data_IF_213767975074
#
_entry.id   IF_213767975074
#
_cell.length_a   1.000
_cell.length_b   1.000
_cell.length_c   1.000
_cell.angle_alpha   90.00
_cell.angle_beta   90.00
_cell.angle_gamma   90.00
#
_symmetry.space_group_name_H-M   'P 1'
#
loop_
_entity.id
_entity.type
_entity.pdbx_description
1 polymer ?
#
# COMPACT_ATOMS: atom_id res chain seq x y z
N UNK A 1 13.17 -8.99 12.52
CA UNK A 1 12.29 -8.36 12.83
C UNK A 1 11.33 -8.09 11.25
N UNK A 2 10.04 -8.27 10.82
CA UNK A 2 9.49 -8.19 9.65
C UNK A 2 8.32 -7.33 10.50
N UNK A 3 7.94 -6.23 9.25
CA UNK A 3 6.37 -5.64 9.47
C UNK A 3 6.10 -6.12 8.29
N UNK A 4 4.78 -5.82 8.65
CA UNK A 4 3.29 -6.20 7.21
C UNK A 4 2.52 -5.45 7.80
N UNK A 5 1.98 -4.49 6.26
CA UNK A 5 1.57 -3.66 6.60
C UNK A 5 0.69 -3.78 5.18
N UNK A 6 -0.51 -2.96 5.44
CA UNK A 6 -1.40 -2.22 3.74
C UNK A 6 -1.43 -0.87 3.08
N UNK A 7 -1.10 -0.64 2.84
CA UNK A 7 -1.35 0.84 1.80
C UNK A 7 -2.28 1.27 0.34
N UNK A 8 -3.65 1.59 1.16
CA UNK A 8 -4.56 1.78 -0.30
C UNK A 8 -3.96 2.93 -0.88
N UNK A 9 -3.95 2.97 -2.52
CA UNK A 9 -3.78 4.16 -3.62
C UNK A 9 -4.83 4.55 -4.09
N UNK A 10 -4.82 5.49 -4.90
CA UNK A 10 -5.44 5.39 -5.89
C UNK A 10 -5.00 6.52 -7.00
N UNK A 11 -4.90 5.86 -8.47
CA UNK A 11 -4.39 6.82 -9.64
C UNK A 11 -4.75 7.68 -9.64
N UNK A 12 -6.27 8.19 -9.09
CA UNK A 12 -6.60 9.89 -9.41
C UNK A 12 -6.10 10.46 -8.34
N UNK A 13 -5.68 10.56 -7.32
CA UNK A 13 -4.80 11.04 -6.14
C UNK A 13 -4.05 12.47 -7.07
N UNK A 14 -4.31 13.33 -6.51
CA UNK A 14 -4.04 14.54 -6.72
C UNK A 14 -3.74 15.85 -6.10
N UNK A 15 -2.86 16.40 -5.92
CA UNK A 15 -3.05 17.83 -4.88
C UNK A 15 -4.27 18.32 -5.25
N UNK A 16 -5.05 18.72 -4.11
CA UNK A 16 -6.31 19.61 -3.92
C UNK A 16 -6.19 20.73 -4.18
N UNK A 17 -4.68 21.26 -3.52
CA UNK A 17 -4.28 22.39 -3.24
C UNK A 17 -3.11 22.86 -3.91
N UNK A 18 -2.65 24.12 -4.66
CA UNK A 18 -1.06 24.22 -4.89
C UNK A 18 -1.03 25.77 -4.86
N UNK A 19 0.22 26.43 -4.69
CA UNK A 19 0.46 27.69 -4.56
C UNK A 19 1.13 28.34 -5.94
N UNK A 20 1.02 29.66 -5.66
CA UNK A 20 1.35 30.46 -6.86
C UNK A 20 1.84 31.90 -6.41
N UNK A 21 2.87 32.78 -6.92
CA UNK A 21 2.74 33.99 -6.92
C UNK A 21 1.16 34.59 -6.45
N UNK A 22 1.35 36.08 -5.67
CA UNK A 22 0.40 37.17 -5.20
C UNK A 22 0.13 37.22 -6.61
N UNK A 23 -1.35 37.42 -7.24
CA UNK A 23 -2.09 37.42 -8.40
C UNK A 23 -1.53 36.96 -9.73
N UNK A 24 -1.66 35.52 -9.21
CA UNK A 24 -1.10 34.31 -10.54
C UNK A 24 -2.74 33.40 -9.98
N UNK A 25 -2.47 32.76 -11.14
CA UNK A 25 -3.09 31.28 -10.98
C UNK A 25 -2.50 30.38 -10.97
N UNK A 26 -3.01 29.48 -9.89
CA UNK A 26 -2.38 27.89 -10.21
C UNK A 26 -2.56 27.51 -10.62
N UNK A 27 -1.96 27.05 -11.59
CA UNK A 27 -2.41 25.72 -12.23
C UNK A 27 -2.07 24.18 -11.59
N UNK A 28 -3.48 23.25 -11.99
CA UNK A 28 -2.94 22.18 -11.48
C UNK A 28 -3.97 20.84 -12.59
N UNK A 29 -3.53 19.84 -13.30
CA UNK A 29 -3.95 19.13 -13.91
C UNK A 29 -3.81 17.53 -12.96
N UNK A 30 -4.99 17.11 -12.68
CA UNK A 30 -5.92 15.78 -12.08
C UNK A 30 -5.83 15.06 -12.88
N UNK A 31 -5.86 13.47 -13.00
CA UNK A 31 -6.38 12.28 -13.96
C UNK A 31 -7.94 12.57 -13.91
N UNK A 32 -8.48 12.27 -15.13
CA UNK A 32 -10.01 12.33 -15.44
C UNK A 32 -10.66 10.64 -15.04
N UNK A 33 -9.66 9.43 -15.32
CA UNK A 33 -10.32 7.99 -14.80
C UNK A 33 -9.90 8.21 -13.18
N UNK A 34 -10.65 7.74 -12.57
CA UNK A 34 -10.65 7.43 -10.93
C UNK A 34 -10.49 6.15 -10.67
N UNK A 35 -10.86 5.26 -11.22
CA UNK A 35 -10.63 3.39 -11.24
C UNK A 35 -11.08 3.42 -9.80
N UNK A 36 -10.51 1.89 -9.36
CA UNK A 36 -10.95 1.60 -8.02
C UNK A 36 -9.92 1.84 -7.36
N UNK A 37 -9.57 1.79 -5.40
CA UNK A 37 -8.47 1.98 -4.70
C UNK A 37 -7.65 0.57 -5.66
N UNK A 38 -5.92 0.83 -5.59
CA UNK A 38 -5.13 -0.54 -5.17
C UNK A 38 -4.57 -0.22 -4.14
N UNK A 39 -4.46 -1.84 -3.55
CA UNK A 39 -3.79 -1.93 -2.41
C UNK A 39 -2.86 -2.36 -2.37
N UNK A 40 -1.88 -2.36 -1.61
CA UNK A 40 -0.40 -2.94 -1.32
C UNK A 40 -0.51 -3.54 -0.26
N UNK A 41 -0.33 -4.76 -0.16
CA UNK A 41 0.41 -5.41 1.29
C UNK A 41 1.74 -5.45 1.02
N UNK A 42 2.69 -5.05 2.06
CA UNK A 42 3.95 -5.47 2.17
C UNK A 42 4.63 -5.58 2.91
N UNK A 43 6.02 -6.25 2.98
CA UNK A 43 6.73 -6.58 4.09
C UNK A 43 7.89 -6.06 4.20
N UNK A 44 8.22 -5.30 5.53
CA UNK A 44 9.60 -4.39 5.53
C UNK A 44 10.39 -5.12 6.67
N UNK A 45 11.51 -5.24 6.18
CA UNK A 45 12.97 -5.56 7.39
C UNK A 45 14.05 -4.33 7.48
N UNK A 46 14.52 -4.24 8.47
CA UNK A 46 15.66 -3.59 8.61
C UNK A 46 16.59 -3.06 7.09
N UNK A 47 16.39 -4.24 6.80
CA UNK A 47 17.50 -4.59 5.35
C UNK A 47 16.88 -4.09 4.33
N UNK A 48 15.07 -3.82 4.37
CA UNK A 48 14.29 -3.29 3.06
C UNK A 48 13.32 -4.23 2.54
N UNK A 49 12.32 -3.35 1.78
CA UNK A 49 11.88 -4.20 1.11
C UNK A 49 11.54 -5.66 0.98
N UNK A 50 10.60 -6.91 1.52
CA UNK A 50 11.28 -8.02 1.53
C UNK A 50 9.94 -8.86 0.42
N UNK A 51 8.83 -8.13 0.62
CA UNK A 51 7.88 -8.54 -0.97
C UNK A 51 7.01 -8.18 -0.83
N UNK A 52 5.89 -7.71 -1.90
CA UNK A 52 4.90 -7.14 -2.12
C UNK A 52 3.71 -7.64 -3.22
N UNK A 53 2.38 -7.41 -2.65
CA UNK A 53 1.46 -7.93 -3.48
C UNK A 53 0.41 -6.80 -3.70
N UNK A 54 0.12 -6.67 -4.90
CA UNK A 54 -0.80 -5.90 -5.16
C UNK A 54 -2.47 -6.13 -5.17
N UNK A 55 -3.50 -5.45 -4.66
CA UNK A 55 -5.03 -6.09 -5.19
C UNK A 55 -5.88 -4.92 -5.55
N UNK A 56 -6.57 -4.94 -6.56
CA UNK A 56 -7.21 -3.92 -6.84
C UNK A 56 -8.86 -4.06 -6.37
N UNK A 57 -8.72 -2.72 -5.65
CA UNK A 57 -10.30 -2.77 -3.96
C UNK A 57 -9.50 -3.16 -3.02
N UNK A 58 -10.21 -3.10 -2.03
CA UNK A 58 -10.12 -3.62 -0.97
C UNK A 58 -9.04 -4.82 -0.64
N UNK A 59 -8.56 -5.21 0.33
CA UNK A 59 -7.72 -6.21 1.08
C UNK A 59 -8.70 -6.54 2.02
N UNK A 60 -9.44 -8.26 1.57
CA UNK A 60 -9.91 -8.68 2.29
C UNK A 60 -9.10 -9.97 3.04
N UNK A 61 -9.26 -10.80 3.99
CA UNK A 61 -9.13 -11.45 4.48
C UNK A 61 -8.43 -12.94 3.62
N UNK A 62 -9.15 -13.53 2.32
CA UNK A 62 -8.78 -14.53 1.24
C UNK A 62 -7.58 -13.52 0.47
N UNK A 63 -6.99 -12.69 0.09
CA UNK A 63 -6.01 -11.37 -0.34
C UNK A 63 -4.92 -11.48 0.61
N UNK A 64 -5.21 -11.82 1.58
CA UNK A 64 -3.79 -11.39 2.97
C UNK A 64 -3.57 -12.99 3.33
N UNK A 65 -4.45 -13.78 3.51
CA UNK A 65 -3.63 -14.94 3.21
C UNK A 65 -3.23 -15.89 2.48
N UNK A 66 -3.30 -15.22 0.95
CA UNK A 66 -2.57 -15.20 -0.49
C UNK A 66 -1.55 -14.96 -0.35
N UNK A 67 -1.48 -13.53 0.45
CA UNK A 67 -0.20 -12.64 0.41
C UNK A 67 1.20 -13.42 1.28
N UNK A 68 0.51 -13.91 2.65
CA UNK A 68 1.09 -14.71 3.32
C UNK A 68 2.04 -16.24 3.05
N UNK A 69 0.84 -16.98 2.36
CA UNK A 69 0.97 -17.98 1.76
C UNK A 69 2.11 -18.25 0.41
N UNK A 70 1.82 -17.19 -0.41
CA UNK A 70 2.43 -17.45 -1.61
C UNK A 70 3.60 -16.70 -1.81
N UNK A 71 3.71 -15.52 -0.66
CA UNK A 71 4.45 -14.23 -0.93
C UNK A 71 5.66 -14.36 0.29
N UNK A 72 5.16 -13.82 1.54
CA UNK A 72 5.76 -13.59 2.50
C UNK A 72 6.72 -14.98 3.08
N UNK A 73 5.99 -15.91 3.71
CA UNK A 73 5.91 -17.05 3.89
C UNK A 73 7.56 -17.78 3.27
N UNK A 74 7.32 -17.83 2.03
CA UNK A 74 8.52 -18.01 0.93
C UNK A 74 10.01 -17.30 1.11
N UNK A 75 9.76 -16.11 1.41
CA UNK A 75 10.64 -15.02 1.70
C UNK A 75 11.16 -14.93 2.97
N UNK A 76 10.86 -15.57 3.74
CA UNK A 76 11.01 -15.41 5.49
C UNK A 76 12.20 -17.01 5.61
N UNK A 77 13.10 -16.08 6.60
CA UNK A 77 14.11 -17.31 7.32
C UNK A 77 14.00 -17.56 8.57
N UNK A 78 14.13 -18.72 9.28
CA UNK A 78 13.88 -19.20 10.24
C UNK A 78 14.56 -17.90 11.34
N UNK A 79 13.97 -17.89 12.37
CA UNK A 79 14.03 -17.20 13.21
C UNK A 79 13.66 -15.79 13.33
N UNK A 80 13.05 -15.30 12.16
CA UNK A 80 12.65 -14.06 11.99
C UNK A 80 11.09 -13.58 12.63
N UNK A 81 10.80 -12.74 13.36
CA UNK A 81 9.45 -12.38 13.94
C UNK A 81 8.52 -11.24 12.99
N UNK A 82 7.42 -11.97 12.75
CA UNK A 82 6.78 -10.88 12.00
C UNK A 82 5.16 -10.21 12.93
N UNK A 83 5.86 -9.57 13.15
CA UNK A 83 5.33 -8.05 13.09
C UNK A 83 4.02 -7.40 12.58
N UNK A 84 2.49 -7.80 12.66
CA UNK A 84 1.46 -6.91 11.64
C UNK A 84 0.62 -6.25 12.83
N UNK A 85 0.22 -4.99 12.49
CA UNK A 85 -1.32 -4.10 13.03
C UNK A 85 -2.58 -5.24 12.91
N UNK A 86 -3.17 -4.98 14.10
CA UNK A 86 -4.02 -5.81 14.35
C UNK A 86 -5.05 -4.98 13.59
N UNK A 87 -5.59 -4.76 12.50
CA UNK A 87 -6.70 -4.47 11.80
C UNK A 87 -7.92 -5.27 11.95
N UNK A 88 -9.39 -5.05 12.50
CA UNK A 88 -9.95 -5.73 12.67
C UNK A 88 -10.67 -5.65 11.45
N UNK A 89 -10.44 -7.37 10.54
CA UNK A 89 -11.56 -7.01 8.87
C UNK A 89 -12.66 -7.42 9.45
N UNK A 90 -13.65 -6.82 8.89
CA UNK A 90 -14.83 -7.28 9.00
C UNK A 90 -15.24 -8.78 8.07
#
# INVERSE_FOLDING_TARGET
MVFVDESGSNLALAPRYGWAPKGQRAWGKAPTNRGKNTTVLAALSPEGLLTTMTVEGAADTEAFLLYLDKFLCPALRPGKTVLRDNLLSP
#
